data_IF_651515292072
#
_entry.id   IF_651515292072
#
_cell.length_a   1.000
_cell.length_b   1.000
_cell.length_c   1.000
_cell.angle_alpha   90.00
_cell.angle_beta   90.00
_cell.angle_gamma   90.00
#
_symmetry.space_group_name_H-M   'P 1'
#
loop_
_entity.id
_entity.type
_entity.pdbx_description
1 polymer ?
#
# COMPACT_ATOMS: atom_id res chain seq x y z
N UNK A 1 -14.60 -8.16 13.91
CA UNK A 1 -14.48 -6.47 14.43
C UNK A 1 -14.30 -5.04 13.46
N UNK A 2 -14.42 -4.20 14.53
CA UNK A 2 -14.58 -3.17 13.37
C UNK A 2 -13.47 -2.17 13.81
N UNK A 3 -12.68 -1.60 13.21
CA UNK A 3 -11.77 -0.30 13.56
C UNK A 3 -12.61 1.02 13.30
N UNK A 4 -11.79 1.90 14.24
CA UNK A 4 -12.54 3.40 13.87
C UNK A 4 -12.98 3.66 12.72
N UNK A 5 -13.55 4.39 12.57
CA UNK A 5 -13.90 5.21 11.33
C UNK A 5 -12.59 6.22 10.88
N UNK A 6 -12.25 6.60 11.46
CA UNK A 6 -10.72 7.05 11.27
C UNK A 6 -9.64 6.52 10.38
N UNK A 7 -9.02 4.79 10.74
CA UNK A 7 -8.51 4.03 10.61
C UNK A 7 -8.92 3.42 9.50
N UNK A 8 -10.37 3.23 8.86
CA UNK A 8 -11.02 2.85 7.78
C UNK A 8 -10.90 4.03 6.95
N UNK A 9 -10.95 5.11 7.06
CA UNK A 9 -10.83 6.14 6.07
C UNK A 9 -9.71 6.52 5.45
N UNK A 10 -8.69 5.95 6.29
CA UNK A 10 -7.20 5.94 5.72
C UNK A 10 -6.62 4.99 5.21
N UNK A 11 -7.13 3.85 5.39
CA UNK A 11 -6.99 2.10 4.79
C UNK A 11 -7.63 2.64 3.24
N UNK A 12 -8.90 3.10 2.99
CA UNK A 12 -9.57 3.10 2.20
C UNK A 12 -8.79 4.55 0.94
N UNK A 13 -8.39 5.41 1.39
CA UNK A 13 -7.52 6.41 1.09
C UNK A 13 -6.15 5.68 0.04
N UNK A 14 -5.78 5.09 0.97
CA UNK A 14 -4.18 4.13 0.95
C UNK A 14 -4.59 3.30 -0.21
N UNK A 15 -5.94 2.34 -0.58
CA UNK A 15 -6.40 1.69 -1.52
C UNK A 15 -6.43 2.22 -2.67
N UNK A 16 -7.15 3.41 -2.95
CA UNK A 16 -7.14 4.59 -3.57
C UNK A 16 -6.27 4.84 -4.21
N UNK A 17 -4.86 5.02 -3.92
CA UNK A 17 -3.28 5.44 -3.95
C UNK A 17 -2.67 4.48 -4.77
N UNK A 18 -2.85 3.25 -4.05
CA UNK A 18 -2.58 1.75 -4.56
C UNK A 18 -2.79 1.52 -5.89
N UNK A 19 -4.37 1.75 -6.11
CA UNK A 19 -4.87 1.53 -7.80
C UNK A 19 -4.44 2.34 -8.65
N UNK A 20 -4.25 3.78 -8.30
CA UNK A 20 -3.71 4.66 -9.27
C UNK A 20 -2.15 4.09 -9.58
N UNK A 21 -1.21 4.16 -8.78
CA UNK A 21 0.25 3.52 -9.10
C UNK A 21 -0.09 2.41 -10.12
N UNK A 22 -0.88 1.39 -9.63
CA UNK A 22 -0.89 -0.28 -10.33
C UNK A 22 -1.70 0.43 -11.89
N UNK A 23 -2.36 1.46 -12.50
CA UNK A 23 -2.63 1.89 -13.68
C UNK A 23 -1.47 2.71 -14.18
N UNK A 24 -1.05 3.58 -13.36
CA UNK A 24 0.38 3.81 -13.87
C UNK A 24 1.07 3.12 -14.33
N UNK A 25 1.71 1.97 -13.40
CA UNK A 25 1.93 0.84 -14.06
C UNK A 25 2.24 -0.13 -15.40
N UNK A 26 0.81 0.43 -15.62
CA UNK A 26 0.57 -0.23 -17.08
C UNK A 26 0.66 0.62 -18.22
N UNK A 27 0.84 2.39 -18.21
CA UNK A 27 0.83 3.57 -18.70
C UNK A 27 2.33 2.78 -19.56
N UNK A 28 1.92 3.57 -20.96
CA UNK A 28 3.57 4.00 -21.58
C UNK A 28 3.68 5.72 -22.36
N UNK A 29 2.92 6.15 -22.07
CA UNK A 29 2.54 7.75 -22.18
C UNK A 29 3.81 8.57 -22.03
N UNK A 30 4.16 9.98 -22.49
CA UNK A 30 5.13 10.70 -21.49
C UNK A 30 4.96 11.39 -20.35
N UNK A 31 3.85 11.32 -19.50
CA UNK A 31 3.57 11.99 -18.34
C UNK A 31 3.77 10.58 -17.37
N UNK A 32 4.09 9.67 -17.75
CA UNK A 32 3.51 8.39 -16.69
C UNK A 32 4.91 8.40 -15.71
N UNK A 33 5.76 9.22 -16.04
CA UNK A 33 7.06 9.37 -14.96
C UNK A 33 6.28 10.49 -13.76
N UNK A 34 6.15 11.25 -14.59
CA UNK A 34 5.21 12.53 -13.28
C UNK A 34 4.11 11.68 -12.64
N UNK A 35 3.50 11.21 -13.05
CA UNK A 35 2.72 10.82 -12.44
C UNK A 35 2.58 9.76 -11.47
N UNK A 36 3.67 8.94 -11.51
CA UNK A 36 4.31 7.73 -10.72
C UNK A 36 4.84 9.06 -9.64
N UNK A 37 5.70 9.88 -9.79
CA UNK A 37 6.36 10.99 -8.69
C UNK A 37 5.36 11.58 -7.75
N UNK A 38 4.05 11.89 -8.34
CA UNK A 38 3.37 12.22 -7.83
C UNK A 38 2.31 11.24 -7.02
N UNK A 39 2.09 10.36 -7.03
CA UNK A 39 1.79 9.22 -6.58
C UNK A 39 2.35 8.58 -5.38
N UNK A 40 3.62 8.23 -6.30
CA UNK A 40 4.61 7.71 -4.88
C UNK A 40 4.78 8.68 -3.38
N UNK A 41 4.91 9.92 -3.93
CA UNK A 41 4.63 10.87 -2.83
C UNK A 41 3.45 11.18 -1.67
N UNK A 42 2.30 11.18 -2.89
CA UNK A 42 0.86 10.55 -1.69
C UNK A 42 1.18 9.28 -1.05
N UNK A 43 1.60 8.26 -1.89
CA UNK A 43 1.43 6.66 -1.02
C UNK A 43 2.60 6.94 0.48
N UNK A 44 3.79 7.59 0.27
CA UNK A 44 4.68 7.91 1.42
C UNK A 44 4.20 8.44 2.85
N UNK A 45 3.24 9.42 2.22
CA UNK A 45 2.25 10.35 3.24
C UNK A 45 1.44 9.74 3.99
N UNK A 46 0.23 8.53 3.14
CA UNK A 46 -0.36 7.87 3.43
C UNK A 46 0.19 6.72 4.64
N UNK A 47 0.79 6.55 4.01
CA UNK A 47 1.67 5.32 4.70
C UNK A 47 2.09 5.82 5.94
N UNK A 48 3.11 6.84 6.23
CA UNK A 48 3.34 7.82 7.30
C UNK A 48 1.79 8.39 8.57
N UNK A 49 0.78 8.19 7.93
CA UNK A 49 -0.64 8.02 8.65
C UNK A 49 -0.76 6.85 9.06
N UNK A 50 -0.77 6.17 8.41
CA UNK A 50 -1.61 4.45 9.08
C UNK A 50 -0.66 3.93 9.87
N UNK A 51 0.92 3.80 9.95
CA UNK A 51 1.31 3.42 11.61
C UNK A 51 0.38 3.86 12.99
N UNK A 52 0.62 5.36 12.98
CA UNK A 52 0.12 5.69 14.26
C UNK A 52 -1.38 5.01 14.13
N UNK A 53 -2.32 5.41 13.38
CA UNK A 53 -3.56 5.32 13.54
C UNK A 53 -3.60 3.49 13.78
N UNK A 54 -2.65 2.90 13.50
CA UNK A 54 -3.18 1.32 13.85
C UNK A 54 -2.86 1.76 15.02
N UNK A 55 -1.78 1.54 16.00
CA UNK A 55 -1.32 1.89 17.12
C UNK A 55 -1.91 2.35 18.64
N UNK A 56 -2.71 3.31 17.37
CA UNK A 56 -3.96 4.44 18.64
C UNK A 56 -5.36 3.59 18.89
N UNK A 57 -5.45 2.88 17.79
CA UNK A 57 -7.34 2.54 17.29
C UNK A 57 -7.48 1.64 19.03
N UNK A 58 -8.89 2.09 18.70
CA UNK A 58 -8.87 1.79 20.23
C UNK A 58 -9.51 0.62 20.56
N UNK A 59 -9.70 -0.07 19.43
CA UNK A 59 -10.67 -1.83 18.76
C UNK A 59 -9.27 -2.61 19.09
N UNK A 60 -8.34 -2.31 18.38
CA UNK A 60 -6.97 -2.71 17.82
C UNK A 60 -6.20 -3.21 19.22
N UNK A 61 -6.02 -2.02 20.33
CA UNK A 61 -5.80 -2.12 21.25
C UNK A 61 -6.20 -2.57 22.66
N UNK A 62 -7.91 -3.01 22.40
CA UNK A 62 -8.12 -4.05 23.25
C UNK A 62 -7.98 -5.91 22.47
N UNK A 63 -7.68 -5.96 21.35
CA UNK A 63 -7.32 -7.22 20.86
C UNK A 63 -5.61 -7.22 20.13
N UNK A 64 -4.69 -7.12 20.97
CA UNK A 64 -3.44 -7.04 20.99
C UNK A 64 -3.01 -8.65 19.76
N UNK A 65 -3.37 -9.44 19.35
CA UNK A 65 -3.17 -10.24 18.65
C UNK A 65 -3.73 -9.59 17.08
N UNK A 66 -4.69 -9.16 16.89
CA UNK A 66 -4.85 -8.12 16.14
C UNK A 66 -4.41 -7.03 15.34
N UNK A 67 -3.97 -6.88 16.73
CA UNK A 67 -3.08 -5.34 16.27
C UNK A 67 -1.56 -5.85 15.69
N UNK A 68 -0.72 -6.60 16.47
CA UNK A 68 0.28 -7.21 15.97
C UNK A 68 0.26 -8.04 14.58
N UNK A 69 -0.96 -8.74 13.93
CA UNK A 69 -0.96 -9.03 13.28
C UNK A 69 -1.19 -7.94 11.79
N UNK A 70 -2.27 -7.22 12.18
CA UNK A 70 -2.09 -6.10 11.54
C UNK A 70 -1.09 -4.89 11.06
N UNK A 71 0.13 -5.19 12.52
CA UNK A 71 0.97 -4.13 11.99
C UNK A 71 2.22 -4.59 11.58
N UNK A 72 2.64 -6.62 11.51
CA UNK A 72 3.43 -7.15 11.14
C UNK A 72 2.69 -7.17 9.32
N UNK A 73 1.63 -7.44 9.16
CA UNK A 73 1.33 -7.50 7.67
C UNK A 73 1.45 -5.87 6.88
N UNK A 74 1.23 -5.27 7.56
CA UNK A 74 1.51 -3.59 6.97
C UNK A 74 2.66 -3.34 6.82
N UNK A 75 3.67 -3.68 7.79
CA UNK A 75 5.36 -3.51 8.18
C UNK A 75 5.41 -4.46 6.51
N UNK A 76 5.16 -5.87 6.94
CA UNK A 76 5.92 -6.62 5.25
C UNK A 76 5.00 -6.16 4.16
N UNK A 77 3.78 -5.61 4.10
CA UNK A 77 3.63 -4.40 2.51
C UNK A 77 4.32 -3.51 2.12
N UNK A 78 4.71 -2.70 2.86
CA UNK A 78 5.29 -1.65 3.31
C UNK A 78 6.89 -1.80 3.20
N UNK A 79 7.01 -2.75 3.00
CA UNK A 79 9.03 -3.00 2.99
C UNK A 79 9.11 -3.84 1.70
N UNK A 80 8.00 -4.24 1.13
CA UNK A 80 8.10 -5.00 -0.72
C UNK A 80 8.11 -3.58 -1.03
N UNK A 81 7.17 -2.85 -0.96
CA UNK A 81 6.77 -1.49 -1.70
C UNK A 81 7.74 -0.70 -1.49
N UNK A 82 9.14 -0.15 -0.25
CA UNK A 82 9.84 0.60 -0.49
C UNK A 82 10.70 -0.08 -1.81
N UNK A 83 11.05 -1.83 -1.04
CA UNK A 83 11.97 -2.07 -1.85
C UNK A 83 11.82 -2.00 -3.34
N UNK A 84 10.42 -2.26 -4.01
CA UNK A 84 10.47 -2.09 -5.97
C UNK A 84 10.82 -0.59 -5.53
N UNK A 85 10.38 -0.03 -4.81
CA UNK A 85 10.76 2.00 -5.33
C UNK A 85 12.25 2.45 -5.16
N UNK A 86 12.84 1.66 -4.41
CA UNK A 86 14.17 1.50 -4.71
C UNK A 86 14.91 1.04 -5.29
N UNK A 87 14.91 -0.35 -5.93
CA UNK A 87 14.77 -0.76 -7.19
C UNK A 87 14.29 -0.23 -8.76
N UNK A 88 13.35 0.78 -8.62
CA UNK A 88 12.43 0.99 -10.37
C UNK A 88 12.45 2.51 -9.12
N UNK A 89 13.11 3.39 -9.58
CA UNK A 89 13.05 4.46 -9.19
C UNK A 89 12.67 5.33 -10.27
N UNK A 90 11.50 6.62 -10.24
CA UNK A 90 11.11 6.93 -11.87
C UNK A 90 11.47 7.11 -12.86
N UNK A 91 13.05 7.16 -13.21
CA UNK A 91 14.01 7.88 -13.77
C UNK A 91 14.18 6.54 -15.19
N UNK A 92 14.47 5.31 -14.18
CA UNK A 92 14.62 4.15 -14.67
C UNK A 92 13.60 2.73 -14.93
N UNK A 93 12.60 3.36 -15.20
CA UNK A 93 10.89 2.39 -14.99
C UNK A 93 10.69 2.21 -16.92
N UNK A 94 12.01 3.31 -17.25
CA UNK A 94 11.58 2.02 -18.69
C UNK A 94 12.44 1.46 -19.35
N UNK A 95 13.93 1.30 -18.39
CA UNK A 95 15.35 0.61 -18.19
C UNK A 95 15.18 -0.88 -18.83
N UNK A 96 14.12 -1.01 -18.16
CA UNK A 96 13.85 -2.68 -18.21
C UNK A 96 12.16 -2.77 -18.17
N UNK A 97 11.54 -2.81 -19.00
CA UNK A 97 9.78 -2.81 -18.60
C UNK A 97 8.70 -4.27 -18.32
N UNK A 98 10.30 -5.36 -18.57
CA UNK A 98 9.65 -6.52 -18.15
C UNK A 98 10.33 -6.72 -16.68
N UNK A 99 11.53 -6.51 -16.10
CA UNK A 99 11.88 -6.36 -15.12
C UNK A 99 10.95 -5.73 -13.99
N UNK A 100 10.44 -4.21 -14.37
CA UNK A 100 9.58 -3.68 -13.72
C UNK A 100 8.52 -3.88 -13.27
N UNK A 101 7.91 -4.67 -14.29
CA UNK A 101 6.52 -5.09 -14.35
C UNK A 101 6.42 -6.67 -13.27
N UNK A 102 7.37 -7.26 -13.54
CA UNK A 102 7.68 -8.40 -12.60
C UNK A 102 7.70 -7.91 -11.02
N UNK A 103 8.64 -6.69 -10.64
CA UNK A 103 8.58 -6.43 -9.52
C UNK A 103 7.69 -5.59 -9.02
N UNK A 104 6.84 -5.14 -10.15
CA UNK A 104 5.72 -4.85 -9.67
C UNK A 104 4.79 -5.90 -8.79
N UNK A 105 4.35 -7.33 -9.40
CA UNK A 105 3.38 -8.32 -9.20
C UNK A 105 3.92 -8.72 -8.08
N UNK A 106 5.35 -8.66 -7.59
CA UNK A 106 5.81 -8.96 -6.04
C UNK A 106 4.95 -8.60 -5.01
N UNK A 107 4.77 -6.78 -5.42
CA UNK A 107 4.29 -5.73 -4.37
C UNK A 107 2.80 -6.01 -4.48
N UNK A 108 2.11 -6.41 -5.67
CA UNK A 108 0.41 -6.43 -6.09
C UNK A 108 0.61 -7.86 -5.23
N UNK A 109 1.30 -8.59 -5.27
CA UNK A 109 0.31 -9.99 -4.32
C UNK A 109 0.48 -9.89 -3.00
N UNK A 110 1.74 -8.77 -2.71
CA UNK A 110 1.58 -8.52 -0.80
C UNK A 110 0.54 -7.60 -0.26
N UNK A 111 0.20 -6.93 -1.60
CA UNK A 111 -0.82 -6.06 -1.25
C UNK A 111 -2.36 -6.70 -1.17
N UNK A 112 -2.25 -7.83 -1.81
CA UNK A 112 -3.67 -8.72 -2.30
C UNK A 112 -3.58 -9.64 -0.91
N UNK A 113 -2.24 -9.48 0.01
CA UNK A 113 -2.52 -10.30 0.73
C UNK A 113 -2.65 -9.76 2.16
N UNK A 114 -2.72 -8.58 2.00
CA UNK A 114 -2.89 -7.59 3.15
C UNK A 114 -4.30 -7.32 3.19
N UNK A 115 -4.67 -7.35 2.09
CA UNK A 115 -6.29 -7.09 1.63
C UNK A 115 -7.16 -7.52 2.05
N UNK A 116 -6.65 -9.15 1.70
CA UNK A 116 -7.52 -9.72 2.08
C UNK A 116 -8.00 -10.20 3.71
N UNK A 117 -6.64 -9.84 3.96
CA UNK A 117 -6.55 -9.99 5.75
C UNK A 117 -7.80 -8.99 6.40
N UNK A 118 -7.59 -8.13 5.88
CA UNK A 118 -8.15 -6.24 6.26
C UNK A 118 -9.82 -7.11 6.03
N UNK A 119 -10.14 -7.04 4.65
CA UNK A 119 -11.42 -7.83 4.13
C UNK A 119 -12.30 -8.94 5.57
N UNK A 120 -11.61 -9.64 5.63
CA UNK A 120 -11.56 -11.35 6.31
C UNK A 120 -11.85 -10.78 7.89
N UNK A 121 -10.56 -9.94 8.42
CA UNK A 121 -10.64 -9.51 9.99
C UNK A 121 -11.45 -7.99 10.52
N UNK A 122 -11.20 -7.62 9.39
CA UNK A 122 -11.27 -6.15 9.75
C UNK A 122 -12.38 -5.47 9.15
N UNK A 123 -13.38 -6.05 8.01
CA UNK A 123 -14.25 -5.74 7.08
C UNK A 123 -13.92 -4.35 6.34
N UNK A 124 -12.84 -4.23 6.13
CA UNK A 124 -12.11 -3.20 5.05
C UNK A 124 -11.47 -3.80 4.30
N UNK A 125 -11.95 -3.87 2.70
CA UNK A 125 -11.08 -4.24 1.24
C UNK A 125 -10.86 -2.88 0.61
N UNK A 126 -10.10 -3.17 -0.13
CA UNK A 126 -9.42 -2.73 -1.10
C UNK A 126 -10.39 -1.80 -2.39
N UNK A 127 -11.35 -2.17 -2.01
CA UNK A 127 -12.41 -1.62 -3.31
C UNK A 127 -12.21 -1.96 -4.33
#
# INVERSE_FOLDING_TARGET
MKVSPRLRETLARYATIEKELEAIGLRTDQERKQALVHWRRQLSEQIGLLSPLIDQDPDLTRNLDMHRELSKRFTAMRYGLALHQASWPAVRIDEDPVAYRASARDVQEKSRLFWQWCGEHLGVNRG
#
